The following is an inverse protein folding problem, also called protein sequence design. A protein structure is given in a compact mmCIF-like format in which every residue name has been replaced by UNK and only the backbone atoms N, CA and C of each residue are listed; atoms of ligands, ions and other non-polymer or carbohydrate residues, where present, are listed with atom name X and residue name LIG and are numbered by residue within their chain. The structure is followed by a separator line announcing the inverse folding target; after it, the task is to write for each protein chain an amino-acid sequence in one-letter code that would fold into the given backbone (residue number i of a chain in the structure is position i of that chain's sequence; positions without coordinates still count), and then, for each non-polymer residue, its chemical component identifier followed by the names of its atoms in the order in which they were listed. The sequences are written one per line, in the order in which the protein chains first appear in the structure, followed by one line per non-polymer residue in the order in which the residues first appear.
data_IF_155429801494
#
_entry.id   IF_155429801494
#
_cell.length_a   1.000
_cell.length_b   1.000
_cell.length_c   1.000
_cell.angle_alpha   90.00
_cell.angle_beta   90.00
_cell.angle_gamma   90.00
#
_symmetry.space_group_name_H-M   'P 1'
#
loop_
_entity.id
_entity.type
_entity.pdbx_description
1 polymer ?
#
# COMPACT_ATOMS: atom_id res chain seq x y z
N UNK A 1 -7.71 15.02 13.23
CA UNK A 1 -7.03 14.32 13.11
C UNK A 1 -7.12 12.84 11.72
N UNK A 2 -8.11 12.55 11.94
CA UNK A 2 -8.86 11.17 11.50
C UNK A 2 -8.38 11.99 9.39
N UNK A 3 -9.21 12.94 9.15
CA UNK A 3 -9.13 13.58 7.73
C UNK A 3 -8.26 14.04 7.15
N UNK A 4 -7.46 14.40 8.66
CA UNK A 4 -5.71 14.75 8.09
C UNK A 4 -4.97 13.59 7.97
N UNK A 5 -4.94 12.68 8.31
CA UNK A 5 -4.23 11.34 8.03
C UNK A 5 -4.25 10.67 6.86
N UNK A 6 -5.99 10.41 6.42
CA UNK A 6 -6.15 10.15 5.02
C UNK A 6 -6.07 10.66 4.14
N UNK A 7 -6.12 12.25 3.69
CA UNK A 7 -5.65 13.17 2.88
C UNK A 7 -3.94 12.73 2.98
N UNK A 8 -3.08 12.56 4.18
CA UNK A 8 -1.67 12.61 4.03
C UNK A 8 -1.34 11.08 3.62
N UNK A 9 -2.38 9.79 3.83
CA UNK A 9 -1.95 8.52 3.25
C UNK A 9 -1.97 8.71 1.71
N UNK A 10 -3.38 9.40 1.35
CA UNK A 10 -3.64 9.46 -0.14
C UNK A 10 -2.31 10.39 -0.93
N UNK A 11 -1.71 11.59 -0.34
CA UNK A 11 -0.67 12.17 -1.05
C UNK A 11 0.48 11.20 -1.28
N UNK A 12 1.00 10.60 0.29
CA UNK A 12 1.92 9.47 -0.04
C UNK A 12 1.80 8.33 -1.12
N UNK A 13 0.45 7.95 -0.98
CA UNK A 13 0.31 7.01 -1.88
C UNK A 13 0.24 6.87 -3.20
N UNK A 14 -0.26 7.79 -3.83
CA UNK A 14 0.20 9.05 -5.42
C UNK A 14 1.37 8.95 -5.44
N UNK A 15 1.71 9.93 -4.55
CA UNK A 15 3.61 10.25 -5.09
C UNK A 15 4.74 8.99 -5.38
N UNK A 16 3.94 8.03 -4.57
CA UNK A 16 4.57 6.58 -4.34
C UNK A 16 4.68 5.90 -5.66
N UNK A 17 3.08 6.18 -6.45
CA UNK A 17 2.95 5.54 -7.22
C UNK A 17 3.51 6.27 -8.39
N UNK A 18 3.39 7.38 -8.25
CA UNK A 18 4.10 8.36 -9.36
C UNK A 18 5.62 7.56 -9.56
N UNK A 19 6.77 8.29 -8.18
CA UNK A 19 7.68 7.63 -8.29
C UNK A 19 8.32 6.25 -8.59
N UNK A 20 7.24 5.56 -8.22
CA UNK A 20 7.60 3.79 -8.58
C UNK A 20 7.47 3.74 -9.99
N UNK A 21 6.42 4.08 -10.88
CA UNK A 21 6.05 3.86 -12.04
C UNK A 21 7.17 3.77 -13.14
N UNK A 22 8.20 4.19 -12.71
CA UNK A 22 9.99 4.10 -13.74
C UNK A 22 10.66 2.71 -13.04
N UNK A 23 10.31 2.35 -11.95
CA UNK A 23 11.55 1.79 -11.50
C UNK A 23 10.75 0.11 -11.88
N UNK A 24 12.62 -0.73 -11.43
CA UNK A 24 12.30 -1.81 -12.25
C UNK A 24 11.48 -2.75 -11.33
N UNK A 25 11.31 -4.12 -12.74
CA UNK A 25 10.06 -4.90 -12.20
C UNK A 25 10.39 -5.95 -11.67
N UNK A 26 9.72 -6.85 -10.91
CA UNK A 26 9.94 -7.51 -9.86
C UNK A 26 10.59 -9.33 -10.48
N UNK A 27 10.42 -9.07 -12.05
CA UNK A 27 11.46 -10.09 -12.77
C UNK A 27 12.86 -9.59 -13.16
N UNK A 28 13.10 -8.35 -12.72
CA UNK A 28 14.37 -7.80 -13.69
C UNK A 28 15.79 -8.47 -12.96
N UNK A 29 16.69 -8.68 -13.94
CA UNK A 29 17.88 -9.18 -13.35
C UNK A 29 18.36 -8.21 -12.19
N UNK A 30 19.46 -8.66 -11.51
CA UNK A 30 20.18 -8.32 -10.31
C UNK A 30 21.04 -7.20 -10.88
N UNK A 31 21.52 -7.26 -12.24
CA UNK A 31 22.34 -6.53 -12.69
C UNK A 31 21.14 -5.31 -13.16
N UNK A 32 20.22 -5.18 -13.74
CA UNK A 32 19.46 -4.03 -14.05
C UNK A 32 18.86 -3.52 -12.69
N UNK A 33 18.59 -4.25 -11.81
CA UNK A 33 17.89 -3.39 -10.48
C UNK A 33 19.63 -2.28 -9.83
N UNK A 34 20.95 -3.27 -10.03
CA UNK A 34 21.58 -2.49 -9.40
C UNK A 34 22.37 -1.01 -10.23
N UNK A 35 22.00 -1.36 -11.12
CA UNK A 35 22.55 -0.11 -12.61
C UNK A 35 21.18 0.59 -12.06
N UNK A 36 20.03 0.82 -11.91
CA UNK A 36 18.92 1.58 -11.75
C UNK A 36 19.01 2.12 -10.41
N UNK A 37 19.25 1.27 -9.71
CA UNK A 37 19.20 2.03 -7.71
C UNK A 37 20.89 3.04 -7.67
N UNK A 38 21.81 2.48 -8.52
CA UNK A 38 23.16 3.99 -9.25
C UNK A 38 23.21 5.06 -9.62
N UNK A 39 22.16 4.85 -10.59
CA UNK A 39 21.55 5.90 -11.66
C UNK A 39 20.36 6.69 -11.05
N UNK A 40 19.48 6.40 -9.84
CA UNK A 40 18.51 6.68 -9.21
C UNK A 40 18.19 6.70 -8.05
N UNK A 41 19.37 7.00 -7.15
CA UNK A 41 19.12 7.17 -5.96
C UNK A 41 18.63 7.98 -5.18
N UNK A 42 18.70 9.06 -5.50
CA UNK A 42 17.35 10.21 -5.12
C UNK A 42 16.55 9.94 -5.10
N UNK A 43 15.76 9.39 -5.92
CA UNK A 43 14.30 8.87 -6.57
C UNK A 43 13.98 7.96 -5.88
N UNK A 44 15.05 6.77 -5.73
CA UNK A 44 14.40 6.00 -4.75
C UNK A 44 14.20 6.14 -3.20
N UNK A 45 15.11 6.81 -3.03
CA UNK A 45 14.85 7.51 -1.63
C UNK A 45 13.88 8.26 -1.32
N UNK A 46 13.46 9.43 -2.19
CA UNK A 46 12.22 9.79 -2.17
C UNK A 46 10.89 8.94 -2.07
N UNK A 47 10.54 7.74 -2.93
CA UNK A 47 9.65 6.50 -3.03
C UNK A 47 9.65 5.53 -1.83
N UNK A 48 10.68 5.69 -1.08
CA UNK A 48 11.32 5.18 0.07
C UNK A 48 10.98 5.88 1.34
N UNK A 49 10.49 7.61 1.23
CA UNK A 49 10.02 8.52 2.03
C UNK A 49 8.43 8.14 1.85
N UNK A 50 7.79 8.03 0.74
CA UNK A 50 6.63 8.40 0.18
C UNK A 50 5.77 6.78 0.65
N UNK A 51 6.57 5.80 0.65
CA UNK A 51 6.19 4.51 1.23
C UNK A 51 5.99 4.99 2.23
N UNK A 52 6.74 5.02 3.24
CA UNK A 52 6.89 5.16 5.03
C UNK A 52 5.86 6.24 5.00
N UNK A 53 5.83 7.46 4.76
CA UNK A 53 4.94 7.80 4.60
C UNK A 53 3.40 7.55 4.88
N UNK A 54 3.42 6.64 3.80
CA UNK A 54 1.76 6.02 3.18
C UNK A 54 1.74 4.78 4.46
N UNK A 55 2.84 4.48 5.18
CA UNK A 55 2.21 3.26 6.43
C UNK A 55 2.25 3.97 7.62
N UNK A 56 2.73 5.32 7.78
CA UNK A 56 2.74 5.94 9.00
C UNK A 56 1.26 6.52 8.92
N UNK A 57 0.86 7.57 8.28
CA UNK A 57 -0.14 8.01 8.09
C UNK A 57 -1.73 7.13 7.86
N UNK A 58 -1.43 5.47 7.14
CA UNK A 58 -2.36 4.78 7.37
C UNK A 58 -2.37 4.35 8.74
N UNK A 59 -1.77 3.93 9.85
CA UNK A 59 -1.46 3.73 10.96
C UNK A 59 -2.06 4.44 11.49
N UNK A 60 -2.07 6.11 11.85
CA UNK A 60 -2.46 7.00 12.33
C UNK A 60 -4.02 7.22 11.73
N UNK A 61 -4.15 6.90 10.69
CA UNK A 61 -5.53 6.96 10.42
C UNK A 61 -6.00 5.47 11.38
N UNK A 62 -5.97 4.79 10.91
CA UNK A 62 -6.40 3.63 11.98
C UNK A 62 -7.03 3.38 13.14
N UNK A 63 -5.62 3.96 13.88
CA UNK A 63 -5.72 4.27 15.36
C UNK A 63 -6.76 5.78 15.85
N UNK A 64 -7.20 6.20 14.83
CA UNK A 64 -8.26 7.74 14.81
C UNK A 64 -9.68 7.39 14.31
N UNK A 65 -9.52 6.14 13.58
CA UNK A 65 -10.63 5.80 12.86
C UNK A 65 -11.71 4.60 13.84
N UNK A 66 -10.58 3.96 14.60
CA UNK A 66 -11.26 2.72 15.74
C UNK A 66 -12.10 1.97 14.95
N UNK A 67 -11.32 1.27 13.79
CA UNK A 67 -12.59 -0.01 13.34
C UNK A 67 -12.65 -1.16 14.40
N UNK A 68 -13.65 -1.47 13.94
CA UNK A 68 -13.59 -3.14 14.98
C UNK A 68 -12.65 -3.72 15.07
N UNK A 69 -12.04 -4.66 15.85
CA UNK A 69 -10.71 -5.34 16.23
C UNK A 69 -9.97 -6.29 15.16
N UNK A 70 -11.06 -6.85 14.19
CA UNK A 70 -9.75 -7.50 13.39
C UNK A 70 -9.63 -6.35 12.33
N UNK A 71 -10.56 -5.10 11.96
CA UNK A 71 -10.26 -4.16 10.85
C UNK A 71 -9.43 -3.39 11.52
N UNK A 72 -9.27 -3.00 12.61
CA UNK A 72 -8.29 -2.72 13.12
C UNK A 72 -6.47 -3.15 13.16
N UNK A 73 -6.30 -4.50 13.73
CA UNK A 73 -5.57 -5.61 13.28
C UNK A 73 -5.12 -5.27 11.68
N UNK A 74 -6.03 -5.71 10.64
CA UNK A 74 -6.02 -5.24 9.30
C UNK A 74 -5.52 -4.03 9.11
N UNK A 75 -5.47 -3.12 9.27
CA UNK A 75 -5.33 -1.42 9.30
C UNK A 75 -3.58 -1.00 9.80
N UNK A 76 -3.65 -2.29 10.78
CA UNK A 76 -2.05 -1.95 11.47
C UNK A 76 -1.21 -2.63 10.59
N UNK A 77 -1.71 -3.89 10.46
CA UNK A 77 -0.87 -4.88 9.84
C UNK A 77 -0.06 -4.24 8.08
N UNK A 78 -1.30 -3.68 7.27
CA UNK A 78 -1.12 -3.00 5.82
C UNK A 78 0.30 -2.02 6.02
N UNK A 79 0.00 -0.83 7.42
CA UNK A 79 0.39 0.03 7.56
C UNK A 79 2.01 -0.46 8.17
N UNK A 80 2.53 -1.66 8.76
CA UNK A 80 3.33 -2.35 8.61
C UNK A 80 4.05 -2.85 8.12
N UNK A 81 3.28 -3.33 6.55
CA UNK A 81 3.93 -4.10 5.51
C UNK A 81 4.07 -3.00 5.03
N UNK A 82 3.82 -1.58 4.83
CA UNK A 82 4.23 -0.27 4.01
C UNK A 82 5.70 0.41 4.72
N UNK A 83 5.86 0.14 5.68
CA UNK A 83 6.60 0.49 6.97
C UNK A 83 7.78 -0.13 6.50
N UNK A 84 7.98 -1.47 6.34
CA UNK A 84 8.76 -2.53 6.17
C UNK A 84 8.97 -2.28 4.42
N UNK A 85 8.26 -1.90 3.57
CA UNK A 85 8.33 -1.79 2.32
C UNK A 85 9.62 -0.29 2.25
N UNK A 86 9.07 0.39 2.60
CA UNK A 86 9.73 2.09 2.40
C UNK A 86 11.14 1.57 2.97
N UNK A 87 11.27 1.06 4.31
CA UNK A 87 12.67 0.59 5.15
C UNK A 87 13.58 -0.41 4.14
N UNK A 88 12.89 -1.69 3.28
CA UNK A 88 13.57 -2.18 2.25
C UNK A 88 14.28 -1.14 0.94
N UNK A 89 12.89 -0.26 0.50
CA UNK A 89 13.41 0.53 -0.60
C UNK A 89 14.53 1.53 -0.05
N UNK A 90 14.38 1.78 0.97
CA UNK A 90 15.66 2.85 1.65
C UNK A 90 17.15 2.10 1.69
N UNK A 91 17.06 0.46 1.69
CA UNK A 91 18.21 0.05 1.91
C UNK A 91 18.92 -0.61 1.13
N UNK A 92 17.47 -0.86 -0.28
CA UNK A 92 17.85 -1.11 -1.75
C UNK A 92 19.05 0.56 -2.30
N UNK A 93 18.40 1.51 -1.78
CA UNK A 93 19.14 2.79 -2.40
C UNK A 93 20.33 3.02 -1.64
N UNK A 94 21.03 2.62 -0.67
CA UNK A 94 21.74 2.83 0.04
C UNK A 94 23.42 1.78 -0.20
N UNK A 95 22.58 0.35 -0.81
CA UNK A 95 23.20 -0.36 -1.13
C UNK A 95 23.05 -1.16 -2.49
N UNK A 96 23.81 -0.74 -3.50
CA UNK A 96 23.79 -1.35 -4.95
C UNK A 96 23.55 -3.04 -5.02
N UNK A 97 24.84 -3.24 -4.68
CA UNK A 97 25.34 -4.62 -4.31
C UNK A 97 24.05 -5.80 -3.92
N UNK A 98 23.39 -5.30 -2.82
CA UNK A 98 22.84 -5.92 -2.31
C UNK A 98 20.98 -5.50 -2.33
N UNK A 99 21.01 -4.26 -3.84
CA UNK A 99 19.88 -4.07 -4.25
C UNK A 99 18.57 -4.45 -4.76
N UNK A 100 19.17 -6.25 -5.16
CA UNK A 100 17.98 -7.02 -5.86
C UNK A 100 17.20 -7.60 -4.69
N UNK A 101 17.95 -8.12 -3.04
CA UNK A 101 16.74 -9.00 -2.66
C UNK A 101 15.77 -7.96 -1.86
N UNK A 102 16.66 -6.28 -0.95
CA UNK A 102 15.64 -5.73 -0.79
C UNK A 102 14.66 -5.15 -1.71
N UNK A 103 14.76 -4.81 -2.78
CA UNK A 103 13.32 -4.93 -3.75
C UNK A 103 12.55 -6.11 -3.86
N UNK A 104 12.71 -6.96 -3.63
CA UNK A 104 11.76 -8.57 -3.82
C UNK A 104 11.84 -7.76 -2.68
N UNK A 105 11.96 -7.81 -1.40
CA UNK A 105 11.14 -7.92 0.01
C UNK A 105 10.09 -6.45 0.03
N UNK A 106 11.21 -5.06 -0.42
CA UNK A 106 9.85 -4.17 -0.64
C UNK A 106 8.77 -4.56 -1.63
N UNK A 107 9.05 -5.26 -2.34
CA UNK A 107 7.86 -5.50 -3.61
C UNK A 107 6.76 -6.24 -2.85
N UNK A 108 7.69 -7.43 -1.68
CA UNK A 108 6.95 -8.47 -1.37
C UNK A 108 6.00 -7.65 -0.27
N UNK A 109 6.68 -6.83 0.83
CA UNK A 109 5.90 -6.32 1.62
C UNK A 109 4.61 -5.18 0.88
N UNK A 110 5.26 -4.40 0.32
CA UNK A 110 4.53 -3.01 -0.16
C UNK A 110 2.87 -3.73 -0.93
N UNK A 111 3.41 -4.55 -2.20
CA UNK A 111 2.32 -5.69 -2.50
C UNK A 111 1.48 -6.34 -1.82
N UNK A 112 2.25 -7.45 -1.47
CA UNK A 112 1.14 -8.83 -1.18
C UNK A 112 0.98 -8.57 -0.03
N UNK A 113 2.09 -8.29 0.78
CA UNK A 113 1.99 -8.12 2.50
C UNK A 113 0.97 -7.19 3.00
N UNK A 114 0.81 -5.72 1.56
CA UNK A 114 -0.13 -4.51 2.00
C UNK A 114 -1.78 -5.52 2.19
N UNK A 115 -1.79 -5.84 0.70
CA UNK A 115 -2.87 -6.28 0.35
C UNK A 115 -3.92 -6.77 0.72
N UNK A 116 -3.99 -8.01 1.36
CA UNK A 116 -4.18 -8.98 2.64
C UNK A 116 -5.30 -8.31 3.89
N UNK A 117 -4.32 -7.48 4.27
CA UNK A 117 -4.40 -6.43 5.58
C UNK A 117 -5.44 -5.50 5.18
N UNK A 118 -5.31 -4.68 4.16
CA UNK A 118 -5.76 -3.92 3.26
C UNK A 118 -7.65 -4.39 3.51
N UNK A 119 -7.40 -5.64 2.57
CA UNK A 119 -9.10 -6.01 2.40
C UNK A 119 -9.56 -6.59 3.37
N UNK A 120 -9.45 -6.94 4.55
CA UNK A 120 -9.62 -7.49 5.76
C UNK A 120 -9.92 -5.46 5.96
N UNK A 121 -9.63 -4.82 6.35
CA UNK A 121 -10.26 -3.60 7.11
C UNK A 121 -11.36 -2.69 6.29
N UNK A 122 -10.68 -3.20 4.92
CA UNK A 122 -12.30 -2.38 3.81
C UNK A 122 -13.33 -3.46 4.44
N UNK A 123 -13.43 -4.56 4.26
CA UNK A 123 -14.29 -5.96 4.15
C UNK A 123 -15.32 -5.33 6.00
N UNK A 124 -14.29 -5.38 6.83
CA UNK A 124 -14.94 -4.94 8.22
C UNK A 124 -15.76 -3.71 8.15
N UNK A 125 -15.26 -2.80 7.98
CA UNK A 125 -15.68 -1.01 7.90
C UNK A 125 -16.97 -1.23 6.93
N UNK A 126 -16.73 -2.13 5.78
CA UNK A 126 -18.08 -2.12 4.77
C UNK A 126 -19.42 -2.81 5.26
N UNK A 127 -19.13 -3.44 6.50
CA UNK A 127 -20.37 -3.64 7.05
C UNK A 127 -21.00 -2.45 7.65
N UNK A 128 -20.62 -1.49 8.49
CA UNK A 128 -21.04 -0.52 8.64
C UNK A 128 -21.45 0.54 7.69
N UNK A 129 -21.31 0.53 6.55
CA UNK A 129 -21.30 1.81 5.78
C UNK A 129 -22.78 1.50 4.47
N UNK A 130 -23.76 2.20 4.17
CA UNK A 130 -24.56 1.99 3.41
C UNK A 130 -24.52 1.58 2.25
N UNK A 131 -25.55 0.35 1.81
CA UNK A 131 -25.25 -0.51 0.71
C UNK A 131 -24.61 -0.56 -0.41
N UNK A 132 -24.86 0.83 -1.42
CA UNK A 132 -24.34 0.63 -2.11
C UNK A 132 -22.28 1.06 -1.62
N UNK A 133 -22.20 1.67 -0.73
CA UNK A 133 -20.70 1.87 -0.54
C UNK A 133 -20.06 0.54 0.06
N UNK A 134 -20.96 -0.08 0.86
CA UNK A 134 -20.51 -1.61 1.46
C UNK A 134 -20.18 -2.84 -0.24
N UNK A 135 -21.14 -3.11 -0.73
CA UNK A 135 -20.92 -3.57 -2.02
C UNK A 135 -19.27 -3.24 -2.77
N UNK A 136 -19.19 -2.19 -2.81
CA UNK A 136 -17.75 -0.88 -3.78
C UNK A 136 -17.04 -1.69 -2.83
N UNK A 137 -17.08 -1.77 -1.69
CA UNK A 137 -15.82 -2.06 -0.36
C UNK A 137 -15.84 -3.76 -0.45
N UNK A 138 -16.56 -4.63 -0.50
CA UNK A 138 -16.12 -5.98 -0.97
C UNK A 138 -15.79 -6.34 -2.19
N UNK A 139 -16.15 -5.65 -3.33
CA UNK A 139 -15.55 -6.19 -4.34
C UNK A 139 -14.01 -5.30 -4.69
N UNK A 140 -13.42 -4.51 -3.63
CA UNK A 140 -12.27 -4.05 -3.55
C UNK A 140 -11.95 -4.80 -2.49
N UNK A 141 -12.11 -5.47 -1.36
CA UNK A 141 -11.62 -5.94 -0.58
C UNK A 141 -10.90 -7.29 -1.19
N UNK A 142 -12.10 -8.30 -2.20
CA UNK A 142 -12.38 -9.09 -2.82
C UNK A 142 -10.87 -9.27 -3.81
N UNK A 143 -10.60 -7.88 -4.74
CA UNK A 143 -9.84 -7.48 -5.98
C UNK A 143 -8.07 -7.56 -5.18
N UNK A 144 -8.15 -7.50 -4.10
CA UNK A 144 -7.21 -6.75 -2.94
C UNK A 144 -6.61 -8.22 -2.48
N UNK A 145 -7.72 -8.70 -2.19
CA UNK A 145 -7.21 -10.52 -1.72
C UNK A 145 -6.72 -10.61 -2.61
N UNK A 146 -7.04 -10.70 -4.12
CA UNK A 146 -6.98 -11.67 -4.87
C UNK A 146 -5.22 -11.40 -5.61
N UNK A 147 -5.30 -9.92 -5.83
CA UNK A 147 -3.86 -9.45 -5.86
C UNK A 147 -2.84 -10.00 -5.35
N UNK A 148 -3.22 -10.73 -3.77
CA UNK A 148 -2.02 -11.21 -3.14
C UNK A 148 -1.71 -12.80 -3.87
N UNK A 149 -2.12 -13.49 -4.66
CA UNK A 149 -1.93 -14.20 -5.56
C UNK A 149 -0.65 -14.28 -6.40
N UNK A 150 -0.62 -12.70 -6.89
CA UNK A 150 0.33 -12.18 -8.15
C UNK A 150 1.87 -12.81 -7.35
N UNK A 151 2.08 -12.93 -6.69
CA UNK A 151 3.23 -14.23 -5.74
C UNK A 151 3.32 -15.05 -6.81
N UNK A 152 2.27 -16.06 -7.00
CA UNK A 152 2.63 -17.05 -7.57
C UNK A 152 2.24 -17.09 -9.18
N UNK A 153 1.72 -15.83 -9.74
CA UNK A 153 0.95 -15.84 -11.28
C UNK A 153 1.28 -13.94 -11.56
N UNK A 154 2.50 -13.84 -12.59
CA UNK A 154 2.15 -12.40 -12.77
C UNK A 154 1.05 -11.92 -13.49
N UNK A 155 0.54 -12.43 -13.93
CA UNK A 155 -0.57 -12.50 -14.59
C UNK A 155 -1.72 -11.52 -13.86
N UNK A 156 -1.94 -11.94 -12.58
CA UNK A 156 -2.86 -11.00 -11.39
C UNK A 156 -1.89 -9.66 -11.04
N UNK A 157 -0.69 -9.17 -11.48
CA UNK A 157 -0.24 -7.74 -11.35
C UNK A 157 -0.65 -7.36 -11.64
N UNK A 158 -1.76 -6.84 -12.52
CA UNK A 158 -2.74 -5.59 -12.34
C UNK A 158 -3.96 -5.39 -11.51
N UNK A 159 -4.30 -6.21 -10.36
CA UNK A 159 -4.82 -6.17 -9.58
C UNK A 159 -4.50 -5.55 -8.46
N UNK A 160 -3.04 -5.12 -8.22
CA UNK A 160 -2.07 -4.67 -7.20
C UNK A 160 -2.37 -3.33 -6.98
N UNK A 161 -2.40 -2.39 -8.33
CA UNK A 161 -3.18 -0.94 -8.50
C UNK A 161 -4.19 -1.16 -7.99
N UNK A 162 -5.13 -1.28 -8.84
CA UNK A 162 -6.87 -1.70 -8.62
C UNK A 162 -6.81 -1.85 -7.03
N UNK A 163 -6.41 -2.67 -6.39
CA UNK A 163 -7.18 -3.11 -5.04
C UNK A 163 -6.20 -1.73 -4.08
N UNK A 164 -5.26 -1.14 -4.03
CA UNK A 164 -4.55 -0.33 -3.86
C UNK A 164 -5.09 1.09 -3.75
N UNK A 165 -5.11 1.80 -4.96
CA UNK A 165 -5.53 3.14 -5.33
C UNK A 165 -7.56 2.49 -5.12
N UNK A 166 -8.02 2.07 -5.22
CA UNK A 166 -9.87 1.64 -5.20
C UNK A 166 -9.96 1.57 -3.62
N UNK A 167 -9.02 0.92 -2.92
CA UNK A 167 -9.13 1.15 -1.63
C UNK A 167 -8.42 2.31 -0.81
N UNK A 168 -8.01 2.87 -1.38
CA UNK A 168 -7.49 4.63 -0.87
C UNK A 168 -8.94 5.55 -1.30
N UNK A 169 -8.88 5.42 -2.43
CA UNK A 169 -10.44 5.83 -2.60
C UNK A 169 -11.88 5.59 -1.97
N UNK A 170 -11.65 4.33 -1.92
CA UNK A 170 -12.97 4.07 -0.64
C UNK A 170 -13.35 4.14 0.79
N UNK A 171 -11.73 4.18 1.21
CA UNK A 171 -11.24 4.69 2.70
C UNK A 171 -11.75 6.21 3.13
N UNK A 172 -11.49 7.00 1.60
CA UNK A 172 -11.38 8.27 1.66
C UNK A 172 -13.04 8.35 1.45
N UNK A 173 -13.76 8.35 0.90
CA UNK A 173 -15.06 8.11 0.91
C UNK A 173 -16.20 8.24 2.06
N UNK A 174 -15.05 6.84 3.10
CA UNK A 174 -15.99 6.66 4.20
C UNK A 174 -15.36 8.01 5.27
N UNK A 175 -14.54 8.03 4.95
CA UNK A 175 -13.62 9.07 5.96
C UNK A 175 -14.14 10.26 5.97
N UNK A 176 -15.12 10.69 5.33
CA UNK A 176 -15.57 12.37 4.47
C UNK A 176 -17.15 12.10 4.52
N UNK A 177 -17.41 11.10 4.96
CA UNK A 177 -19.18 10.80 4.86
C UNK A 177 -19.04 10.68 6.80
N UNK A 178 -20.69 12.08 6.58
CA UNK A 178 -21.33 12.51 7.34
C UNK A 178 -21.80 11.30 7.92
N UNK A 179 -21.94 10.92 9.67
CA UNK A 179 -22.53 10.44 10.14
C UNK A 179 -23.64 11.27 10.53
N UNK A 180 -25.21 10.56 9.49
CA UNK A 180 -25.92 11.20 10.20
C UNK A 180 -26.54 10.48 11.38
N UNK A 181 -26.35 11.61 12.46
CA UNK A 181 -26.71 11.24 13.94
C UNK A 181 -28.17 11.14 14.19
#
# INVERSE_FOLDING_TARGET
MKRIAIIAYGLFTVAGGVLGATGTRPDSSAADVAAYNAGHHGLIQLLALAVLGAGLSLATWTAAARPPSLGFAGGLLASGSLVLSGLATWTAAQNPEFARPFTSLAFAAGAFGFAVPLALLIAVLARTTPRWLAITGYVIAVLAALSAFGMLTPVLYPLIPVGRFGGLIWLVLVSFRKTSD
#
